data_IF_886437067002
#
_entry.id   IF_886437067002
#
_cell.length_a   1.000
_cell.length_b   1.000
_cell.length_c   1.000
_cell.angle_alpha   90.00
_cell.angle_beta   90.00
_cell.angle_gamma   90.00
#
_symmetry.space_group_name_H-M   'P 1'
#
loop_
_entity.id
_entity.type
_entity.pdbx_description
1 polymer ?
#
# COMPACT_ATOMS: atom_id res chain seq x y z
N UNK A 1 -29.46 0.30 20.61
CA UNK A 1 -28.50 0.99 19.96
C UNK A 1 -27.71 -0.64 19.16
N UNK A 2 -27.80 -0.64 17.82
CA UNK A 2 -27.54 -1.84 17.08
C UNK A 2 -25.66 -0.74 16.84
N UNK A 3 -24.89 -1.69 17.14
CA UNK A 3 -23.34 -1.25 16.80
C UNK A 3 -23.38 -2.02 15.81
N UNK A 4 -23.60 -0.69 14.50
CA UNK A 4 -23.41 -1.09 13.10
C UNK A 4 -22.06 -1.75 13.24
N UNK A 5 -21.66 -2.93 12.87
CA UNK A 5 -20.33 -3.37 12.40
C UNK A 5 -19.41 -3.01 11.43
N UNK A 6 -18.93 -1.68 11.25
CA UNK A 6 -18.65 -1.13 10.24
C UNK A 6 -17.88 -2.41 9.33
N UNK A 7 -18.38 -2.39 8.10
CA UNK A 7 -17.43 -3.79 7.50
C UNK A 7 -16.14 -3.06 7.20
N UNK A 8 -15.23 -3.86 8.02
CA UNK A 8 -13.61 -3.48 7.20
C UNK A 8 -13.26 -4.16 6.61
N UNK A 9 -13.07 -4.21 5.32
CA UNK A 9 -12.88 -5.47 4.39
C UNK A 9 -10.71 -5.37 4.16
N UNK A 10 -10.53 -4.04 4.77
CA UNK A 10 -8.99 -4.64 5.15
C UNK A 10 -8.91 -4.23 6.67
N UNK A 11 -8.26 -5.22 7.35
CA UNK A 11 -8.33 -5.05 8.89
C UNK A 11 -6.93 -4.53 9.00
N UNK A 12 -5.35 -4.88 8.00
CA UNK A 12 -4.48 -4.33 7.99
C UNK A 12 -4.42 -3.02 7.88
N UNK A 13 -3.60 -2.24 9.09
CA UNK A 13 -3.25 -0.65 8.88
C UNK A 13 -2.03 -0.51 8.60
N UNK A 14 -1.47 0.11 7.92
CA UNK A 14 0.02 0.53 6.72
C UNK A 14 0.54 0.93 8.01
N UNK A 15 1.54 0.41 8.22
CA UNK A 15 3.14 0.89 9.25
C UNK A 15 4.10 0.26 8.00
N UNK A 16 5.38 1.44 8.70
CA UNK A 16 6.67 0.93 7.36
C UNK A 16 6.86 -0.89 7.50
N UNK A 17 7.05 -1.22 8.42
CA UNK A 17 6.93 -2.77 8.48
C UNK A 17 6.54 -3.18 7.69
N UNK A 18 5.62 -3.16 7.69
CA UNK A 18 3.97 -3.95 7.39
C UNK A 18 3.89 -4.25 5.57
N UNK A 19 4.44 -3.05 4.96
CA UNK A 19 4.20 -2.89 3.90
C UNK A 19 3.94 -3.68 2.88
N UNK A 20 4.94 -4.73 2.66
CA UNK A 20 4.50 -6.09 1.97
C UNK A 20 3.01 -6.74 1.93
N UNK A 21 2.72 -7.02 3.37
CA UNK A 21 1.46 -7.34 3.62
C UNK A 21 0.48 -6.87 3.90
N UNK A 22 0.38 -5.35 3.71
CA UNK A 22 -0.64 -4.37 3.32
C UNK A 22 -0.95 -4.22 1.82
N UNK A 23 0.06 -4.31 1.13
CA UNK A 23 -0.05 -4.17 -0.16
C UNK A 23 -0.68 -5.14 -0.88
N UNK A 24 -0.16 -6.94 -0.48
CA UNK A 24 -1.15 -7.88 -0.68
C UNK A 24 -2.45 -7.74 -0.38
N UNK A 25 -3.02 -7.41 1.06
CA UNK A 25 -4.47 -7.12 1.23
C UNK A 25 -4.96 -5.83 0.36
N UNK A 26 -4.40 -5.17 0.31
CA UNK A 26 -5.20 -3.82 -1.04
C UNK A 26 -5.06 -3.95 -1.85
N UNK A 27 -4.49 -5.06 -2.58
CA UNK A 27 -4.27 -5.37 -3.93
C UNK A 27 -5.61 -6.28 -3.95
N UNK A 28 -5.54 -7.47 -3.50
CA UNK A 28 -6.85 -8.18 -2.96
C UNK A 28 -8.12 -7.85 -3.37
N UNK A 29 -8.09 -6.88 -2.63
CA UNK A 29 -9.46 -6.07 -1.73
C UNK A 29 -9.76 -4.92 -3.38
N UNK A 30 -8.86 -4.27 -4.23
CA UNK A 30 -9.02 -3.62 -5.16
C UNK A 30 -9.09 -4.33 -6.36
N UNK A 31 -8.78 -5.21 -6.52
CA UNK A 31 -8.69 -6.72 -7.68
C UNK A 31 -10.52 -6.82 -7.62
N UNK A 32 -11.24 -7.33 -5.92
CA UNK A 32 -12.63 -7.74 -5.96
C UNK A 32 -13.27 -6.63 -6.77
N UNK A 33 -12.99 -5.53 -6.53
CA UNK A 33 -13.76 -4.35 -6.75
C UNK A 33 -13.87 -4.44 -8.24
N UNK A 34 -13.14 -4.27 -9.60
CA UNK A 34 -12.60 -3.67 -10.13
C UNK A 34 -11.88 -2.97 -10.59
N UNK A 35 -11.45 -2.39 -9.11
CA UNK A 35 -10.56 -0.92 -9.10
C UNK A 35 -8.83 -0.79 -9.14
N UNK A 36 -8.62 -1.82 -9.45
CA UNK A 36 -7.27 -2.34 -9.62
C UNK A 36 -6.77 -1.67 -10.47
N UNK A 37 -6.90 -1.42 -11.65
CA UNK A 37 -6.65 -0.92 -12.70
C UNK A 37 -6.29 0.55 -12.88
N UNK A 38 -6.96 1.04 -11.91
CA UNK A 38 -7.04 2.99 -11.68
C UNK A 38 -5.59 3.03 -10.45
N UNK A 39 -5.34 2.63 -9.54
CA UNK A 39 -4.22 2.27 -8.87
C UNK A 39 -2.59 1.80 -10.12
N UNK A 40 -2.34 1.19 -10.86
CA UNK A 40 -1.64 0.81 -11.62
C UNK A 40 -1.49 1.87 -12.99
N UNK A 41 -2.76 2.64 -13.04
CA UNK A 41 -2.85 3.69 -14.25
C UNK A 41 -3.82 3.01 -15.52
N UNK A 42 -4.33 1.81 -15.87
CA UNK A 42 -4.29 1.11 -16.96
C UNK A 42 -5.18 2.45 -17.26
N UNK A 43 -6.16 2.16 -16.23
CA UNK A 43 -7.51 3.15 -16.21
C UNK A 43 -7.17 4.76 -15.94
N UNK A 44 -6.81 5.39 -16.88
CA UNK A 44 -6.60 6.63 -16.80
C UNK A 44 -7.54 7.67 -16.70
N UNK A 45 -7.76 8.98 -16.10
CA UNK A 45 -8.65 9.85 -16.19
C UNK A 45 -9.30 10.44 -17.37
N UNK A 46 -10.71 10.29 -17.55
CA UNK A 46 -10.90 10.29 -18.74
C UNK A 46 -10.61 11.47 -19.78
N UNK A 47 -10.42 12.28 -20.70
CA UNK A 47 -10.27 13.20 -21.66
C UNK A 47 -11.44 13.84 -22.51
N UNK A 48 -12.17 15.11 -22.43
CA UNK A 48 -13.12 14.61 -23.75
C UNK A 48 -12.80 14.58 -25.06
N UNK A 49 -13.31 13.50 -25.36
CA UNK A 49 -13.29 12.96 -27.14
C UNK A 49 -13.91 14.13 -27.62
N UNK A 50 -13.75 14.71 -29.01
CA UNK A 50 -13.88 15.40 -30.17
C UNK A 50 -15.44 15.06 -30.67
N UNK A 51 -16.14 14.24 -30.42
CA UNK A 51 -17.47 13.94 -30.70
C UNK A 51 -18.67 13.77 -29.93
N UNK A 52 -18.00 14.02 -28.53
CA UNK A 52 -18.55 13.53 -26.84
C UNK A 52 -19.28 15.00 -26.62
N UNK A 53 -20.51 14.77 -26.20
CA UNK A 53 -21.54 15.94 -25.72
C UNK A 53 -20.52 16.16 -23.87
N UNK A 54 -21.00 17.11 -23.98
CA UNK A 54 -20.70 17.96 -22.69
C UNK A 54 -21.01 17.35 -21.29
N UNK A 55 -21.88 16.56 -21.62
CA UNK A 55 -22.88 15.74 -20.71
C UNK A 55 -22.13 14.68 -20.04
N UNK A 56 -21.95 13.58 -21.21
CA UNK A 56 -21.31 12.02 -21.74
C UNK A 56 -20.16 12.52 -21.28
N UNK A 57 -19.35 13.26 -21.22
CA UNK A 57 -17.76 13.52 -20.47
C UNK A 57 -18.04 14.14 -19.61
N UNK A 58 -18.72 14.74 -18.68
CA UNK A 58 -18.95 14.72 -16.96
C UNK A 58 -18.75 13.41 -16.61
N UNK A 59 -20.54 13.03 -17.14
CA UNK A 59 -20.85 11.99 -16.22
C UNK A 59 -19.50 10.62 -16.16
N UNK A 60 -18.60 10.56 -17.42
CA UNK A 60 -17.81 9.82 -17.32
C UNK A 60 -16.27 10.18 -16.45
N UNK A 61 -15.92 11.33 -16.23
CA UNK A 61 -15.33 12.14 -15.28
C UNK A 61 -16.03 12.27 -13.93
N UNK A 62 -17.29 12.15 -13.77
CA UNK A 62 -17.60 11.68 -12.13
C UNK A 62 -17.55 10.60 -11.58
N UNK A 63 -18.10 9.84 -12.71
CA UNK A 63 -17.84 7.78 -12.29
C UNK A 63 -16.13 7.48 -12.20
N UNK A 64 -15.27 8.55 -12.89
CA UNK A 64 -13.69 8.33 -12.39
C UNK A 64 -13.31 8.91 -11.51
N UNK A 65 -13.48 10.09 -11.12
CA UNK A 65 -13.47 10.44 -10.02
C UNK A 65 -14.11 10.07 -8.32
N UNK A 66 -15.48 9.75 -8.75
CA UNK A 66 -15.94 8.78 -7.76
C UNK A 66 -14.92 7.18 -7.16
N UNK A 67 -14.56 6.86 -8.17
CA UNK A 67 -13.88 5.66 -8.18
C UNK A 67 -12.99 6.44 -7.67
N UNK A 68 -11.78 7.13 -8.29
CA UNK A 68 -10.36 7.69 -7.84
C UNK A 68 -10.22 7.79 -6.44
N UNK A 69 -11.55 8.57 -5.78
CA UNK A 69 -11.51 9.31 -4.56
C UNK A 69 -11.90 7.94 -3.46
N UNK A 70 -13.02 6.91 -3.98
CA UNK A 70 -12.97 5.94 -3.15
C UNK A 70 -11.85 5.25 -2.89
N UNK A 71 -11.17 4.98 -3.91
CA UNK A 71 -9.56 4.45 -3.41
C UNK A 71 -8.76 5.02 -2.10
N UNK A 72 -8.65 6.48 -2.60
CA UNK A 72 -8.05 7.73 -1.69
C UNK A 72 -8.60 7.67 -0.13
N UNK A 73 -9.77 7.21 -0.11
CA UNK A 73 -10.28 6.70 0.97
C UNK A 73 -9.83 5.28 1.59
N UNK A 74 -9.53 4.82 1.40
CA UNK A 74 -9.11 3.40 1.61
C UNK A 74 -8.38 3.37 2.35
N UNK A 75 -7.03 4.27 1.05
CA UNK A 75 -5.60 3.89 1.64
C UNK A 75 -5.69 5.35 2.52
N UNK A 76 -6.48 6.12 2.98
CA UNK A 76 -6.08 6.79 4.25
C UNK A 76 -6.60 6.23 5.02
N UNK A 77 -7.89 5.32 5.53
CA UNK A 77 -8.40 4.97 6.17
C UNK A 77 -7.66 3.38 6.85
N UNK A 78 -6.81 2.88 5.74
CA UNK A 78 -6.14 1.45 6.39
C UNK A 78 -4.61 1.88 6.40
N UNK A 79 -4.45 3.53 6.79
CA UNK A 79 -3.10 3.63 6.84
C UNK A 79 -2.90 5.03 8.20
N UNK A 80 -1.56 4.54 8.76
CA UNK A 80 -1.62 5.39 10.26
C UNK A 80 -1.21 6.96 9.64
N UNK A 81 -1.49 7.74 10.77
CA UNK A 81 -1.82 9.52 10.41
C UNK A 81 -0.60 10.08 9.99
N UNK A 82 0.56 9.35 10.68
CA UNK A 82 2.16 9.22 9.97
C UNK A 82 2.70 9.57 8.27
N UNK A 83 1.42 8.75 7.98
CA UNK A 83 1.80 8.34 6.30
C UNK A 83 0.24 8.95 5.57
N UNK A 84 -0.55 9.03 6.17
CA UNK A 84 -1.85 9.90 4.94
C UNK A 84 -1.71 11.32 5.44
N UNK A 85 -1.19 11.56 6.67
CA UNK A 85 -0.85 12.92 6.33
C UNK A 85 -0.42 13.71 4.89
N UNK A 86 0.44 12.55 4.64
CA UNK A 86 1.45 13.04 2.90
C UNK A 86 0.59 12.96 1.81
N UNK A 87 -0.85 12.65 2.23
CA UNK A 87 -1.94 12.07 0.92
C UNK A 87 -2.21 13.05 0.52
N UNK A 88 -2.66 14.33 1.07
CA UNK A 88 -3.10 16.18 0.58
C UNK A 88 -2.41 16.18 -0.31
N UNK A 89 -0.93 16.07 -1.29
CA UNK A 89 -0.36 16.23 -2.22
C UNK A 89 -0.40 15.83 -3.45
N UNK A 90 -1.50 14.98 -3.51
CA UNK A 90 -1.61 14.16 -4.69
C UNK A 90 -3.61 14.19 -4.79
N UNK A 91 -3.55 14.17 -6.12
CA UNK A 91 -5.33 14.27 -6.49
C UNK A 91 -5.58 12.59 -7.07
N UNK A 92 -4.85 11.88 -7.28
CA UNK A 92 -4.99 10.52 -8.12
C UNK A 92 -4.68 9.20 -7.12
N UNK A 93 -5.09 8.26 -6.81
CA UNK A 93 -5.41 7.36 -6.09
C UNK A 93 -3.65 6.35 -6.63
N UNK A 94 -3.50 6.51 -8.15
CA UNK A 94 -2.22 5.89 -8.66
C UNK A 94 -0.84 6.79 -8.05
N UNK A 95 -1.02 7.94 -7.92
CA UNK A 95 -0.02 8.80 -7.28
C UNK A 95 0.39 8.54 -6.15
N UNK A 96 -0.86 8.17 -5.40
CA UNK A 96 -0.47 8.06 -3.79
C UNK A 96 -0.13 6.40 -3.70
N UNK A 97 -0.16 5.54 -4.37
CA UNK A 97 -0.02 3.98 -4.66
C UNK A 97 1.20 4.24 -4.78
N UNK A 98 1.80 4.74 -6.27
CA UNK A 98 3.39 5.08 -6.77
C UNK A 98 4.12 5.81 -5.29
N UNK A 99 3.44 6.72 -4.65
CA UNK A 99 4.35 7.46 -3.51
C UNK A 99 4.88 6.04 -2.57
N UNK A 100 3.85 5.30 -1.74
CA UNK A 100 4.07 4.18 -0.93
C UNK A 100 4.76 3.29 -1.91
N UNK A 101 4.79 2.74 -3.03
CA UNK A 101 5.84 1.93 -3.47
C UNK A 101 7.31 2.35 -3.15
N UNK A 102 7.11 3.56 -4.00
CA UNK A 102 8.84 3.97 -3.75
C UNK A 102 9.33 4.34 -2.33
N UNK A 103 8.48 5.12 -1.75
CA UNK A 103 9.16 4.94 -0.56
C UNK A 103 9.21 3.53 0.33
N UNK A 104 8.36 2.98 0.63
CA UNK A 104 8.59 1.55 1.16
C UNK A 104 9.06 0.11 0.35
N UNK A 105 9.02 0.12 -0.32
CA UNK A 105 9.19 -0.80 -1.39
C UNK A 105 11.46 -0.86 -1.17
N UNK A 106 11.49 0.54 -1.19
CA UNK A 106 12.93 0.99 -1.37
C UNK A 106 13.74 0.12 0.32
N UNK A 107 12.77 0.83 1.54
CA UNK A 107 13.03 0.63 2.91
C UNK A 107 13.11 -0.70 2.85
N UNK A 108 11.56 -1.65 2.40
CA UNK A 108 11.99 -2.84 2.87
C UNK A 108 12.97 -3.91 1.94
N UNK A 109 13.48 -3.18 1.07
CA UNK A 109 14.61 -3.94 0.28
C UNK A 109 16.41 -3.92 1.17
N UNK A 110 16.22 -2.42 1.61
CA UNK A 110 17.67 -1.96 2.90
C UNK A 110 17.01 -2.81 3.86
N UNK A 111 16.41 -2.76 4.38
CA UNK A 111 16.14 -3.96 5.55
C UNK A 111 16.53 -5.31 5.57
N UNK A 112 15.61 -6.21 4.14
CA UNK A 112 15.96 -7.30 3.96
C UNK A 112 17.65 -7.27 3.66
N UNK A 113 18.32 -6.16 2.95
CA UNK A 113 19.79 -6.65 2.97
C UNK A 113 20.52 -6.79 3.96
N UNK A 114 19.92 -6.01 5.21
CA UNK A 114 20.69 -5.54 6.50
C UNK A 114 20.80 -6.89 6.84
N UNK A 115 19.21 -7.39 7.09
CA UNK A 115 19.29 -8.84 8.10
C UNK A 115 20.28 -9.49 7.12
N UNK A 116 20.13 -9.65 5.57
CA UNK A 116 20.86 -10.40 4.84
C UNK A 116 22.89 -10.12 5.39
N UNK A 117 23.15 -9.39 5.23
CA UNK A 117 24.27 -8.61 5.56
C UNK A 117 24.53 -9.04 7.53
N UNK A 118 23.66 -9.15 8.29
CA UNK A 118 23.83 -9.79 9.45
C UNK A 118 24.32 -10.56 9.96
N UNK A 119 22.95 -11.61 9.12
CA UNK A 119 23.11 -13.51 9.02
C UNK A 119 24.38 -13.13 8.83
N UNK A 120 25.29 -13.27 7.37
CA UNK A 120 26.31 -13.65 6.93
C UNK A 120 27.52 -13.43 7.83
N UNK A 121 27.36 -12.18 8.58
CA UNK A 121 28.55 -11.61 9.44
C UNK A 121 28.84 -12.24 10.56
N UNK A 122 27.33 -12.83 11.47
CA UNK A 122 27.37 -13.20 12.31
C UNK A 122 27.48 -15.10 12.39
N UNK A 123 28.89 -14.65 13.09
CA UNK A 123 29.31 -16.09 13.48
C UNK A 123 29.24 -16.70 15.35
N UNK A 124 29.50 -17.81 15.25
CA UNK A 124 29.77 -18.17 16.82
C UNK A 124 31.00 -17.92 17.27
N UNK A 125 30.89 -17.04 18.62
CA UNK A 125 31.84 -16.40 19.03
C UNK A 125 32.94 -17.70 20.01
N UNK A 126 34.18 -17.55 20.15
CA UNK A 126 34.69 -18.59 20.79
C UNK A 126 34.44 -18.85 22.23
N UNK A 127 33.61 -20.13 22.52
CA UNK A 127 33.41 -20.34 23.71
C UNK A 127 31.91 -19.92 23.97
N UNK A 128 31.04 -19.34 22.64
CA UNK A 128 29.48 -19.30 22.83
C UNK A 128 29.46 -20.66 22.86
N UNK A 129 28.12 -21.00 23.32
CA UNK A 129 27.16 -22.35 23.21
C UNK A 129 26.52 -22.13 21.77
N UNK A 130 25.77 -23.63 21.12
CA UNK A 130 25.22 -23.33 20.13
C UNK A 130 23.81 -23.04 20.55
N UNK A 131 22.92 -23.13 21.33
CA UNK A 131 21.76 -22.65 21.94
C UNK A 131 21.84 -20.66 22.04
N UNK A 132 23.01 -20.41 22.89
CA UNK A 132 23.33 -18.89 22.21
C UNK A 132 23.07 -18.23 21.88
N UNK A 133 24.08 -18.98 20.34
CA UNK A 133 24.34 -18.86 19.15
C UNK A 133 22.82 -18.75 18.22
N UNK A 134 22.04 -19.89 18.67
CA UNK A 134 20.66 -19.93 17.51
C UNK A 134 19.62 -19.14 17.76
N UNK A 135 20.12 -18.50 18.94
CA UNK A 135 18.96 -17.40 19.53
C UNK A 135 19.22 -16.39 19.22
N UNK A 136 20.41 -15.73 18.64
CA UNK A 136 20.51 -14.88 18.12
C UNK A 136 20.37 -14.58 17.02
N UNK A 137 20.49 -15.79 16.05
CA UNK A 137 20.26 -16.01 14.21
C UNK A 137 18.42 -15.64 13.87
N UNK A 138 18.00 -16.88 15.03
CA UNK A 138 16.41 -17.43 14.81
C UNK A 138 16.08 -16.05 14.48
N UNK A 139 15.97 -15.04 15.10
CA UNK A 139 14.93 -14.11 14.67
C UNK A 139 15.13 -12.90 13.75
N UNK A 140 16.66 -13.47 13.14
CA UNK A 140 17.30 -12.50 11.70
C UNK A 140 15.98 -13.23 10.75
#
# INVERSE_FOLDING_TARGET
MEKTDIFKPITTTLTEPNYNLWVQRMKSFLIGRKLWRIVTGDVVKPTQDKDESAAEFADRLEDWDSKNYQIITWLRNTSVPSIHIQFHNYDSAKEIWDFLKNRYQTTGLAYYYQLWTTLHNTKQEPGQSVNDFLAQVQPI
#
